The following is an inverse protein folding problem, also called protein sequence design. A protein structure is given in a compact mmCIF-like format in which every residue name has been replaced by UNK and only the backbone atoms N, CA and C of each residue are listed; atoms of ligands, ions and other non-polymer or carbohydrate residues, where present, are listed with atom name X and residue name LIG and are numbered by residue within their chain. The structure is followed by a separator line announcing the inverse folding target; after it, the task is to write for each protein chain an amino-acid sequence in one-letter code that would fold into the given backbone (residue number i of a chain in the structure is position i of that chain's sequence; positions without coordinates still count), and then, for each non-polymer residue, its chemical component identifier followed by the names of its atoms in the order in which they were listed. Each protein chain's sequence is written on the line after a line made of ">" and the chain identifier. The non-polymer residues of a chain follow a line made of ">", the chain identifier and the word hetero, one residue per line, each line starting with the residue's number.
data_IF_564583335434
#
_entry.id   IF_564583335434
#
_cell.length_a   1.000
_cell.length_b   1.000
_cell.length_c   1.000
_cell.angle_alpha   90.00
_cell.angle_beta   90.00
_cell.angle_gamma   90.00
#
_symmetry.space_group_name_H-M   'P 1'
#
loop_
_entity.id
_entity.type
_entity.pdbx_description
1 polymer ?
#
# COMPACT_ATOMS: atom_id res chain seq x y z
N UNK A 1 22.33 2.18 16.31
CA UNK A 1 21.92 0.75 15.24
C UNK A 1 21.16 1.87 13.96
N UNK A 2 21.14 1.92 13.26
CA UNK A 2 21.17 2.69 12.00
C UNK A 2 20.08 1.97 11.55
N UNK A 3 18.95 2.23 11.57
CA UNK A 3 17.87 1.48 10.86
C UNK A 3 18.13 2.14 9.20
N UNK A 4 18.17 1.07 7.88
CA UNK A 4 18.11 2.03 6.46
C UNK A 4 16.64 2.11 6.58
N UNK A 5 16.94 3.10 6.37
CA UNK A 5 15.22 3.70 6.17
C UNK A 5 14.17 2.59 5.05
N UNK A 6 12.99 2.02 4.75
CA UNK A 6 12.54 1.75 3.82
C UNK A 6 12.12 2.73 2.65
N UNK A 7 11.79 2.18 2.03
CA UNK A 7 11.85 2.90 0.10
C UNK A 7 10.59 3.27 0.87
N UNK A 8 10.85 5.10 0.73
CA UNK A 8 9.95 5.99 0.76
C UNK A 8 8.38 5.67 -0.57
N UNK A 9 7.55 5.60 0.49
CA UNK A 9 5.89 5.72 -0.79
C UNK A 9 5.13 6.86 -0.15
N UNK A 10 4.84 7.87 -1.23
CA UNK A 10 4.05 8.67 -1.22
C UNK A 10 2.47 8.08 -0.99
N UNK A 11 1.42 8.27 -0.02
CA UNK A 11 0.28 8.17 -0.58
C UNK A 11 -0.27 9.82 -1.29
N UNK A 12 -0.59 9.05 -3.09
CA UNK A 12 -1.55 10.61 -3.27
C UNK A 12 -2.95 10.59 -3.10
N UNK A 13 -3.62 9.12 -3.47
CA UNK A 13 -4.73 9.16 -2.85
C UNK A 13 -5.44 7.66 -2.10
N UNK A 14 -6.09 8.09 -1.57
CA UNK A 14 -6.86 6.81 -0.72
C UNK A 14 -8.30 6.71 -1.00
N UNK A 15 -9.01 5.61 -0.63
CA UNK A 15 -10.62 5.82 -0.40
C UNK A 15 -10.70 4.50 0.64
N UNK A 16 -11.82 5.11 1.45
CA UNK A 16 -12.50 3.71 1.88
C UNK A 16 -13.11 2.87 1.26
N UNK A 17 -12.63 1.16 1.99
CA UNK A 17 -13.39 0.07 1.92
C UNK A 17 -14.13 -0.48 2.81
N UNK A 18 -15.16 -0.03 3.01
CA UNK A 18 -16.03 -0.56 4.16
C UNK A 18 -16.33 -1.91 4.82
N UNK A 19 -16.54 -2.43 3.20
CA UNK A 19 -16.93 -4.06 3.52
C UNK A 19 -15.51 -4.69 3.77
N UNK A 20 -13.99 -4.17 3.97
CA UNK A 20 -13.33 -5.23 3.72
C UNK A 20 -12.40 -4.96 5.13
N UNK A 21 -12.53 -6.39 5.85
CA UNK A 21 -12.13 -6.16 7.12
C UNK A 21 -11.23 -7.17 7.57
N UNK A 22 -10.73 -8.09 6.55
CA UNK A 22 -9.83 -8.96 6.71
C UNK A 22 -8.81 -8.78 7.08
N UNK A 23 -8.07 -7.06 6.34
CA UNK A 23 -6.73 -6.96 6.88
C UNK A 23 -6.43 -6.19 7.61
N UNK A 24 -5.52 -6.80 8.62
CA UNK A 24 -5.31 -6.30 9.95
C UNK A 24 -4.03 -4.63 9.58
N UNK A 25 -3.87 -3.85 10.59
CA UNK A 25 -3.51 -2.73 10.67
C UNK A 25 -2.21 -2.48 9.58
N UNK A 26 -1.95 -2.11 8.68
CA UNK A 26 -0.66 -1.66 8.09
C UNK A 26 -0.50 -2.33 6.96
N UNK A 27 -0.84 -3.99 6.94
CA UNK A 27 -0.75 -4.86 5.70
C UNK A 27 -1.17 -4.49 4.77
N UNK A 28 -0.36 -4.96 3.71
CA UNK A 28 -0.65 -4.79 1.95
C UNK A 28 -1.57 -5.96 1.70
N UNK A 29 -2.61 -5.53 0.70
CA UNK A 29 -3.02 -6.84 -0.08
C UNK A 29 -2.57 -6.09 -1.59
N UNK A 30 -2.03 -6.99 -2.79
CA UNK A 30 -2.28 -6.33 -4.07
C UNK A 30 -3.02 -7.60 -4.34
N UNK A 31 -3.73 -7.14 -5.35
CA UNK A 31 -4.73 -7.96 -6.76
C UNK A 31 -3.98 -7.44 -7.94
N UNK A 32 -4.83 -7.92 -8.95
CA UNK A 32 -4.18 -7.66 -10.36
C UNK A 32 -4.68 -6.33 -11.08
N UNK A 33 -5.91 -5.39 -9.76
CA UNK A 33 -6.17 -3.99 -10.25
C UNK A 33 -6.21 -3.34 -9.17
N UNK A 34 -5.71 -3.63 -7.79
CA UNK A 34 -5.80 -2.35 -6.49
C UNK A 34 -4.38 -2.67 -5.80
N UNK A 35 -4.62 -2.13 -4.55
CA UNK A 35 -3.86 -1.84 -3.33
C UNK A 35 -4.84 -1.86 -2.09
N UNK A 36 -4.35 -2.84 -1.23
CA UNK A 36 -5.26 -2.39 0.09
C UNK A 36 -4.43 -2.30 1.03
N UNK A 37 -4.98 -1.42 1.79
CA UNK A 37 -3.82 -1.20 3.73
C UNK A 37 -5.26 -1.55 4.05
N UNK A 38 -4.55 -2.19 5.71
CA UNK A 38 -5.56 -2.49 6.47
C UNK A 38 -5.35 -1.78 7.91
N UNK A 39 -6.52 -1.44 8.52
CA UNK A 39 -6.37 -0.43 9.50
C UNK A 39 -7.17 -0.37 10.43
N UNK A 40 -7.36 0.04 11.37
CA UNK A 40 -7.59 -0.36 12.84
C UNK A 40 -9.21 -0.63 12.60
N UNK A 41 -10.14 -0.52 11.48
CA UNK A 41 -11.49 -0.72 11.21
C UNK A 41 -11.81 -1.09 10.27
N UNK A 42 -11.98 -1.07 8.49
CA UNK A 42 -11.66 -1.71 7.44
C UNK A 42 -10.21 -1.02 6.60
N UNK A 43 -10.32 -1.67 5.47
CA UNK A 43 -9.23 -1.11 4.66
C UNK A 43 -9.20 0.15 4.06
N UNK A 44 -8.52 0.55 3.55
CA UNK A 44 -8.49 1.29 2.50
C UNK A 44 -7.78 1.09 0.91
N UNK A 45 -7.77 1.45 0.00
CA UNK A 45 -7.73 1.31 -1.32
C UNK A 45 -6.71 2.20 -1.44
N UNK A 46 -5.62 2.29 -1.60
CA UNK A 46 -4.76 2.84 -2.35
C UNK A 46 -4.76 3.28 -3.66
N UNK A 47 -5.10 4.56 -4.09
CA UNK A 47 -5.34 4.67 -5.98
C UNK A 47 -4.44 5.34 -6.49
N UNK A 48 -3.76 5.90 -6.10
CA UNK A 48 -2.65 6.27 -6.69
C UNK A 48 -1.60 6.61 -5.68
N UNK A 49 -0.29 6.50 -5.91
CA UNK A 49 0.83 6.29 -5.21
C UNK A 49 1.70 6.99 -5.76
N UNK A 50 3.00 7.42 -4.98
CA UNK A 50 4.57 7.99 -5.85
C UNK A 50 5.33 7.71 -4.72
N UNK A 51 5.95 6.60 -5.64
CA UNK A 51 7.33 5.89 -4.88
C UNK A 51 8.35 6.68 -5.19
N UNK A 52 9.77 6.71 -3.92
CA UNK A 52 10.51 7.50 -4.30
C UNK A 52 11.09 7.93 -5.99
N UNK A 53 11.87 8.96 -5.81
CA UNK A 53 12.30 9.25 -7.45
C UNK A 53 11.25 9.45 -8.55
N UNK A 54 10.37 9.13 -8.24
CA UNK A 54 8.94 8.60 -9.31
C UNK A 54 7.82 9.76 -9.40
N UNK A 55 7.41 10.06 -10.47
CA UNK A 55 6.15 10.26 -10.99
C UNK A 55 4.89 9.48 -10.27
N UNK A 56 3.84 10.44 -9.76
CA UNK A 56 2.83 9.69 -9.40
C UNK A 56 2.05 8.54 -9.80
N UNK A 57 1.54 7.22 -9.99
CA UNK A 57 1.37 6.64 -10.75
C UNK A 57 0.02 5.50 -9.96
N UNK A 58 -1.02 4.84 -10.49
CA UNK A 58 -1.75 4.41 -9.82
C UNK A 58 -1.15 2.86 -9.27
N UNK A 59 -1.50 2.89 -7.90
CA UNK A 59 -0.90 1.92 -6.78
C UNK A 59 -1.15 0.60 -7.08
N UNK A 60 -1.93 -0.07 -8.63
CA UNK A 60 -1.82 -0.97 -9.03
C UNK A 60 -0.47 -1.59 -9.66
N UNK A 61 -0.10 -0.49 -10.52
CA UNK A 61 1.11 0.01 -11.58
C UNK A 61 2.39 -0.37 -10.49
N UNK A 62 2.45 0.83 -9.97
CA UNK A 62 3.47 0.19 -8.32
C UNK A 62 3.55 -1.02 -8.00
N UNK A 63 2.31 -1.92 -7.99
CA UNK A 63 2.43 -3.31 -6.92
C UNK A 63 3.32 -4.50 -7.71
N UNK A 64 2.86 -4.16 -9.19
CA UNK A 64 3.27 -5.30 -10.06
C UNK A 64 4.69 -5.00 -10.07
N UNK A 65 5.25 -3.59 -10.17
CA UNK A 65 6.83 -3.49 -10.08
C UNK A 65 7.49 -3.88 -8.51
N UNK A 66 7.02 -3.72 -7.41
CA UNK A 66 7.71 -4.03 -6.18
C UNK A 66 7.59 -5.38 -6.05
N UNK A 67 6.21 -6.28 -7.03
CA UNK A 67 6.01 -7.92 -6.00
C UNK A 67 5.95 -7.78 -5.06
N UNK A 68 4.59 -7.08 -4.29
CA UNK A 68 4.28 -7.48 -2.72
C UNK A 68 4.34 -8.62 -2.38
N UNK A 69 5.02 -8.79 -0.99
CA UNK A 69 4.80 -10.17 -0.70
C UNK A 69 3.28 -10.65 0.44
N UNK A 70 2.94 -11.66 0.68
CA UNK A 70 2.26 -12.19 1.43
C UNK A 70 2.97 -11.64 2.92
N UNK A 71 1.84 -10.77 3.97
CA UNK A 71 2.37 -10.35 5.25
C UNK A 71 3.13 -9.17 5.09
N UNK A 72 3.18 -8.52 3.42
CA UNK A 72 4.26 -7.32 3.78
C UNK A 72 3.23 -6.10 4.06
N UNK A 73 3.97 -5.02 5.16
CA UNK A 73 3.38 -4.24 5.82
C UNK A 73 4.13 -2.54 4.90
N UNK A 74 3.03 -1.78 5.26
CA UNK A 74 3.24 -0.67 4.73
C UNK A 74 3.68 0.58 6.33
N UNK A 75 4.63 1.09 5.77
CA UNK A 75 5.53 1.84 7.12
C UNK A 75 5.82 1.05 8.30
N UNK A 76 6.30 -0.35 8.40
CA UNK A 76 7.39 -1.01 9.07
C UNK A 76 9.28 -0.67 8.59
#
# INVERSE_FOLDING_TARGET
>A
MDHLPGERLKVVSARPVADRTDLGPGLLAATKKAVYVGTGSHAVELTWVRPQGKKPMLAADWARGVRIAEGERLGA
#
